data_IF_499890835067
#
_entry.id   IF_499890835067
#
_cell.length_a   1.000
_cell.length_b   1.000
_cell.length_c   1.000
_cell.angle_alpha   90.00
_cell.angle_beta   90.00
_cell.angle_gamma   90.00
#
_symmetry.space_group_name_H-M   'P 1'
#
loop_
_entity.id
_entity.type
_entity.pdbx_description
1 polymer ?
#
# COMPACT_ATOMS: atom_id res chain seq x y z
N UNK A 1 -9.90 26.98 3.75
CA UNK A 1 -10.60 25.89 2.50
C UNK A 1 -11.10 25.06 3.29
N UNK A 2 -11.88 24.72 4.30
CA UNK A 2 -12.14 24.26 5.27
C UNK A 2 -13.60 22.90 4.12
N UNK A 3 -14.26 23.26 3.73
CA UNK A 3 -14.84 22.30 2.66
C UNK A 3 -14.29 21.26 2.29
N UNK A 4 -13.26 22.04 1.42
CA UNK A 4 -12.22 20.42 0.65
C UNK A 4 -11.81 19.96 1.25
N UNK A 5 -11.37 19.98 2.21
CA UNK A 5 -10.77 19.04 3.48
C UNK A 5 -11.64 18.47 3.75
N UNK A 6 -12.77 18.62 4.13
CA UNK A 6 -13.76 17.59 4.81
C UNK A 6 -14.19 16.60 3.26
N UNK A 7 -14.46 17.35 2.01
CA UNK A 7 -14.94 16.68 1.09
C UNK A 7 -14.11 15.81 0.86
N UNK A 8 -12.61 16.00 0.61
CA UNK A 8 -11.20 14.48 0.54
C UNK A 8 -11.56 13.70 1.64
N UNK A 9 -11.19 14.07 2.43
CA UNK A 9 -11.59 13.08 3.88
C UNK A 9 -13.16 12.04 3.68
N UNK A 10 -13.98 12.25 3.05
CA UNK A 10 -15.32 11.55 3.06
C UNK A 10 -14.66 10.75 1.88
N UNK A 11 -14.18 11.06 0.77
CA UNK A 11 -13.84 10.44 -0.29
C UNK A 11 -12.55 9.27 -0.37
N UNK A 12 -11.67 9.83 0.92
CA UNK A 12 -10.55 8.58 0.81
C UNK A 12 -11.28 7.69 1.85
N UNK A 13 -12.48 8.16 2.87
CA UNK A 13 -12.71 6.83 3.81
C UNK A 13 -13.71 6.19 2.41
N UNK A 14 -14.04 6.33 2.02
CA UNK A 14 -15.55 5.89 0.72
C UNK A 14 -14.23 4.74 0.29
N UNK A 15 -12.65 5.76 -0.32
CA UNK A 15 -11.91 4.77 -1.06
C UNK A 15 -11.34 3.41 -0.16
N UNK A 16 -11.31 3.84 1.26
CA UNK A 16 -10.70 2.50 1.64
C UNK A 16 -11.67 1.52 2.48
N UNK A 17 -12.75 1.90 2.74
CA UNK A 17 -13.98 1.01 2.84
C UNK A 17 -14.23 0.38 1.31
N UNK A 18 -14.38 0.62 0.13
CA UNK A 18 -14.48 0.01 -0.78
C UNK A 18 -13.28 -1.09 -1.00
N UNK A 19 -12.16 -0.79 -0.67
CA UNK A 19 -10.90 -2.11 -0.10
C UNK A 19 -10.92 -2.85 0.57
N UNK A 20 -11.64 -2.63 1.60
CA UNK A 20 -11.86 -4.04 2.70
C UNK A 20 -12.74 -4.48 1.93
N UNK A 21 -13.96 -4.52 1.18
CA UNK A 21 -14.67 -5.38 0.52
C UNK A 21 -13.43 -6.49 -0.19
N UNK A 22 -12.68 -5.85 -1.12
CA UNK A 22 -11.66 -6.52 -1.74
C UNK A 22 -10.67 -6.97 -1.27
N UNK A 23 -10.07 -6.39 -0.17
CA UNK A 23 -8.74 -7.13 0.28
C UNK A 23 -8.89 -7.52 1.82
N UNK A 24 -9.69 -8.95 2.15
CA UNK A 24 -10.12 -9.40 3.40
C UNK A 24 -8.98 -9.74 4.60
N UNK A 25 -7.46 -9.72 3.86
CA UNK A 25 -6.49 -9.81 4.97
C UNK A 25 -5.66 -8.33 5.13
N UNK A 26 -5.95 -7.05 4.60
CA UNK A 26 -5.98 -6.08 4.86
C UNK A 26 -5.02 -5.07 3.84
N UNK A 27 -4.69 -4.42 3.81
CA UNK A 27 -3.95 -4.00 2.69
C UNK A 27 -3.38 -2.08 3.64
N UNK A 28 -2.50 -1.54 3.03
CA UNK A 28 -1.28 -0.56 3.11
C UNK A 28 -1.25 1.00 2.44
N UNK A 29 -0.92 1.67 2.61
CA UNK A 29 -0.74 2.72 1.50
C UNK A 29 0.45 3.68 2.48
N UNK A 30 1.78 4.01 1.81
CA UNK A 30 2.75 4.90 2.13
C UNK A 30 2.59 6.16 0.85
N UNK A 31 1.79 6.95 1.38
CA UNK A 31 1.80 8.07 0.31
C UNK A 31 2.38 9.34 0.42
N UNK A 32 3.13 9.37 -0.69
CA UNK A 32 3.77 10.76 -0.64
C UNK A 32 5.47 10.88 -0.17
N UNK A 33 6.00 9.71 -0.48
CA UNK A 33 7.57 9.17 -0.04
C UNK A 33 8.17 10.15 -0.01
N UNK A 34 8.79 11.08 0.56
CA UNK A 34 10.14 11.94 0.45
C UNK A 34 10.94 11.68 1.51
N UNK A 35 12.47 11.41 0.97
CA UNK A 35 13.25 11.12 1.88
C UNK A 35 13.28 9.93 2.55
N UNK A 36 13.01 8.48 2.27
CA UNK A 36 12.68 7.72 2.80
C UNK A 36 11.05 7.67 4.11
N UNK A 37 10.61 8.47 4.12
CA UNK A 37 9.23 8.85 4.61
C UNK A 37 8.29 8.98 4.45
N UNK A 38 7.05 8.69 4.49
CA UNK A 38 5.76 8.26 3.72
C UNK A 38 5.33 10.62 4.33
N UNK A 39 4.26 10.38 3.97
CA UNK A 39 3.50 11.87 4.23
C UNK A 39 2.14 11.11 5.41
N UNK A 40 1.63 10.20 4.36
CA UNK A 40 0.91 9.47 4.79
C UNK A 40 0.77 8.22 4.98
N UNK A 41 0.67 7.61 5.94
CA UNK A 41 0.92 5.99 6.21
C UNK A 41 -0.16 5.54 6.42
N UNK A 42 -0.95 4.49 5.66
CA UNK A 42 -2.46 3.56 6.45
C UNK A 42 -1.91 2.37 6.12
N UNK A 43 -2.54 1.81 7.27
CA UNK A 43 -2.45 0.05 7.36
C UNK A 43 -3.64 0.04 7.93
N UNK A 44 -3.96 -1.74 7.22
CA UNK A 44 -4.98 -2.38 8.20
C UNK A 44 -4.70 -3.95 8.09
N UNK A 45 -3.19 -3.99 7.69
CA UNK A 45 -2.83 -5.36 8.34
C UNK A 45 -2.91 -5.90 9.83
N UNK A 46 -2.77 -7.11 10.14
CA UNK A 46 -2.69 -7.34 11.28
C UNK A 46 -2.08 -6.85 12.01
N UNK A 47 -2.34 -6.25 13.26
CA UNK A 47 -1.27 -5.24 14.51
C UNK A 47 0.20 -6.51 14.64
N UNK A 48 -0.37 -7.91 14.69
CA UNK A 48 1.28 -8.48 15.62
C UNK A 48 2.05 -8.95 13.91
N UNK A 49 1.86 -8.73 12.60
CA UNK A 49 2.68 -8.36 11.56
C UNK A 49 2.95 -7.34 11.47
N UNK A 50 2.31 -5.84 11.82
CA UNK A 50 2.66 -4.35 12.18
C UNK A 50 3.78 -4.66 13.32
N UNK A 51 4.03 -4.90 14.22
CA UNK A 51 4.71 -4.97 15.37
C UNK A 51 6.08 -5.53 15.05
N UNK A 52 5.69 -7.04 14.57
CA UNK A 52 7.03 -7.71 14.01
C UNK A 52 7.77 -7.52 12.80
N UNK A 53 7.04 -6.65 12.00
CA UNK A 53 7.56 -5.96 10.66
C UNK A 53 8.52 -4.50 11.34
N UNK A 54 8.28 -4.20 12.01
CA UNK A 54 8.96 -2.78 13.10
C UNK A 54 9.65 -2.90 14.07
N UNK A 55 9.62 -4.17 14.86
CA UNK A 55 10.95 -4.43 15.43
C UNK A 55 11.92 -5.44 15.17
N UNK A 56 11.76 -5.41 13.67
CA UNK A 56 13.19 -6.44 12.88
C UNK A 56 13.60 -5.14 12.04
N UNK A 57 12.69 -4.15 12.27
CA UNK A 57 13.53 -3.37 10.71
C UNK A 57 13.18 -3.59 9.45
N UNK A 58 12.85 -4.16 9.46
CA UNK A 58 12.17 -5.08 7.58
C UNK A 58 12.19 -4.09 6.82
N UNK A 59 11.36 -2.75 6.64
CA UNK A 59 11.35 -1.85 5.45
C UNK A 59 12.38 -1.72 4.62
N UNK A 60 13.43 -1.86 5.67
CA UNK A 60 15.14 -1.40 4.53
C UNK A 60 14.70 -2.53 3.20
N UNK A 61 14.85 -3.65 3.64
CA UNK A 61 14.78 -5.04 3.09
C UNK A 61 13.56 -5.47 2.47
N UNK A 62 12.64 -4.85 2.24
CA UNK A 62 11.27 -5.43 2.21
C UNK A 62 11.30 -5.02 0.56
N UNK A 63 11.18 -6.27 0.07
CA UNK A 63 10.73 -6.51 -1.60
C UNK A 63 10.18 -5.40 -2.14
N UNK A 64 9.09 -4.91 -1.39
CA UNK A 64 7.68 -4.65 -1.98
C UNK A 64 7.91 -2.92 -1.60
N UNK A 65 8.50 -2.47 -0.87
CA UNK A 65 9.10 -1.36 -0.76
C UNK A 65 10.60 -0.91 -1.69
N UNK A 66 11.29 -1.51 -1.30
CA UNK A 66 12.24 -1.43 -2.62
C UNK A 66 11.74 -1.49 -4.07
N UNK A 67 10.74 -2.30 -4.64
CA UNK A 67 10.44 -2.16 -5.55
C UNK A 67 9.47 -1.26 -6.02
N UNK A 68 8.43 -0.95 -5.37
CA UNK A 68 7.98 0.64 -5.56
C UNK A 68 8.48 2.04 -5.33
N UNK A 69 9.95 1.87 -4.82
CA UNK A 69 10.94 3.19 -4.68
C UNK A 69 11.62 3.20 -6.26
N UNK A 70 11.30 1.70 -6.99
CA UNK A 70 12.38 1.55 -8.09
C UNK A 70 11.41 1.96 -9.04
N UNK A 71 10.43 1.23 -9.50
CA UNK A 71 9.52 0.90 -10.53
C UNK A 71 8.19 1.50 -10.35
N UNK A 72 7.35 1.46 -11.23
CA UNK A 72 5.94 2.48 -10.83
C UNK A 72 4.77 0.90 -11.65
N UNK A 73 3.81 0.54 -11.37
CA UNK A 73 2.66 0.02 -12.25
C UNK A 73 2.37 -0.87 -11.12
N UNK A 74 2.02 -1.91 -11.60
CA UNK A 74 1.63 -3.04 -10.56
C UNK A 74 2.83 -4.31 -10.59
N UNK A 75 3.10 -4.88 -9.36
CA UNK A 75 3.39 -5.87 -9.23
C UNK A 75 2.58 -7.07 -8.30
N UNK A 76 3.04 -8.45 -8.35
CA UNK A 76 2.87 -9.02 -7.51
C UNK A 76 3.80 -9.74 -6.45
N UNK A 77 3.29 -9.94 -5.73
CA UNK A 77 4.26 -10.35 -4.34
C UNK A 77 5.25 -11.41 -4.57
N UNK A 78 4.45 -12.34 -5.36
CA UNK A 78 4.94 -14.06 -6.01
C UNK A 78 5.80 -13.50 -6.94
N UNK A 79 5.64 -12.60 -7.53
CA UNK A 79 6.61 -12.01 -8.73
C UNK A 79 8.06 -11.44 -8.10
N UNK A 80 7.78 -10.99 -6.59
CA UNK A 80 9.28 -10.48 -6.48
C UNK A 80 10.12 -11.67 -5.48
N UNK A 81 11.64 -10.99 -5.51
CA UNK A 81 12.72 -11.84 -5.06
C UNK A 81 12.38 -11.66 -3.66
N UNK A 82 12.42 -12.68 -2.51
CA UNK A 82 12.47 -12.45 -1.34
C UNK A 82 13.28 -13.29 -0.40
N UNK A 83 14.61 -12.30 -0.67
CA UNK A 83 15.78 -13.22 -0.25
C UNK A 83 15.70 -13.25 1.11
N UNK A 84 15.10 -12.03 2.23
CA UNK A 84 15.20 -12.06 3.55
C UNK A 84 14.20 -12.38 4.25
N UNK A 85 13.10 -13.47 3.28
CA UNK A 85 12.00 -14.16 3.86
C UNK A 85 10.52 -13.45 4.21
N UNK A 86 10.74 -11.66 3.82
CA UNK A 86 9.36 -10.94 4.81
C UNK A 86 8.24 -11.47 4.15
N UNK A 87 8.17 -11.56 2.88
CA UNK A 87 6.68 -11.94 1.96
C UNK A 87 6.52 -13.21 2.36
N UNK A 88 7.46 -14.52 2.60
CA UNK A 88 6.97 -15.48 3.27
C UNK A 88 6.87 -15.80 5.18
N UNK A 89 7.47 -14.48 5.61
CA UNK A 89 6.73 -14.43 7.10
C UNK A 89 5.70 -13.74 7.22
N UNK A 90 4.99 -12.74 6.08
CA UNK A 90 3.66 -11.97 6.12
C UNK A 90 2.64 -13.32 5.84
N UNK A 91 2.87 -14.25 4.80
CA UNK A 91 2.11 -14.91 4.35
C UNK A 91 1.46 -15.86 5.91
N UNK A 92 2.69 -16.15 6.84
CA UNK A 92 2.27 -16.41 8.05
C UNK A 92 1.34 -15.74 9.01
N UNK A 93 0.86 -14.50 8.99
CA UNK A 93 -0.10 -13.72 9.51
C UNK A 93 -1.15 -13.15 8.43
N UNK A 94 -1.12 -14.35 7.54
CA UNK A 94 -2.15 -14.33 6.64
C UNK A 94 -2.69 -13.55 5.47
N UNK A 95 -1.19 -12.58 5.10
CA UNK A 95 -0.84 -11.57 4.30
C UNK A 95 -0.45 -12.54 2.87
N UNK A 96 -1.74 -12.99 2.26
CA UNK A 96 -1.70 -13.90 0.74
C UNK A 96 -2.19 -12.91 -0.05
N UNK A 97 -1.44 -13.18 -1.15
CA UNK A 97 -1.90 -13.45 -2.43
C UNK A 97 -1.27 -11.62 -2.97
N UNK A 98 -0.33 -11.07 -2.30
CA UNK A 98 -0.79 -9.80 -2.57
C UNK A 98 -0.31 -9.15 -3.51
N UNK A 99 -0.83 -7.79 -3.85
CA UNK A 99 -0.24 -6.85 -5.05
C UNK A 99 -0.12 -5.42 -4.57
N UNK A 100 1.53 -5.03 -5.22
CA UNK A 100 1.74 -3.41 -4.92
C UNK A 100 1.67 -2.75 -6.02
N UNK A 101 1.34 -1.33 -5.90
CA UNK A 101 1.08 -0.77 -6.66
C UNK A 101 1.96 0.94 -6.56
N UNK A 102 2.12 1.11 -7.48
CA UNK A 102 3.36 2.45 -7.30
C UNK A 102 3.11 3.76 -8.26
N UNK A 103 2.71 4.79 -7.91
CA UNK A 103 2.59 5.68 -8.48
C UNK A 103 3.01 6.97 -7.77
N UNK A 104 3.06 8.25 -9.20
CA UNK A 104 3.81 9.40 -9.10
C UNK A 104 4.95 9.53 -9.27
N UNK A 105 5.79 10.85 -9.45
CA UNK A 105 7.15 10.73 -9.26
C UNK A 105 7.94 10.65 -8.38
N UNK A 106 9.69 10.15 -8.34
CA UNK A 106 10.31 10.06 -7.09
C UNK A 106 10.49 10.87 -6.28
N UNK A 107 10.30 12.08 -6.37
CA UNK A 107 10.18 13.24 -5.73
C UNK A 107 9.20 12.97 -4.75
N UNK A 108 7.95 12.29 -5.03
CA UNK A 108 6.37 11.90 -4.34
C UNK A 108 6.05 11.11 -4.47
N UNK A 109 6.91 9.84 -4.33
CA UNK A 109 5.99 8.19 -4.57
C UNK A 109 5.21 8.04 -3.84
N UNK A 110 4.41 7.00 -4.10
CA UNK A 110 3.49 6.56 -3.66
C UNK A 110 3.18 4.77 -3.96
N UNK A 111 3.11 3.89 -2.70
CA UNK A 111 3.36 2.69 -2.82
C UNK A 111 1.90 2.26 -2.16
N UNK A 112 1.48 1.26 -2.70
CA UNK A 112 0.67 0.75 -1.82
C UNK A 112 0.50 -0.73 -2.02
N UNK A 113 -0.31 -1.66 -0.69
CA UNK A 113 0.32 -2.81 -0.83
C UNK A 113 -1.06 -3.40 -0.45
N UNK A 114 -1.75 -4.50 -1.57
CA UNK A 114 -3.05 -5.21 -0.98
C UNK A 114 -2.97 -6.67 -0.96
N UNK A 115 -3.49 -7.13 -0.06
CA UNK A 115 -3.28 -8.64 0.20
C UNK A 115 -5.10 -9.53 0.48
N UNK A 116 -5.11 -10.71 -0.09
CA UNK A 116 -6.65 -11.72 0.15
C UNK A 116 -6.10 -12.92 0.30
N UNK A 117 -7.01 -13.12 1.66
CA UNK A 117 -6.87 -14.95 1.90
C UNK A 117 -7.48 -15.89 0.44
N UNK A 118 -8.43 -15.06 -0.53
CA UNK A 118 -8.84 -15.82 -1.80
C UNK A 118 -7.74 -16.05 -3.05
N UNK A 119 -8.16 -16.22 -3.81
CA UNK A 119 -7.23 -16.63 -5.22
C UNK A 119 -6.44 -15.14 -5.62
N UNK A 120 -5.21 -14.93 -6.44
CA UNK A 120 -4.51 -14.00 -6.74
C UNK A 120 -5.32 -13.08 -7.23
N UNK A 121 -5.59 -11.67 -7.42
CA UNK A 121 -6.09 -10.35 -8.18
C UNK A 121 -6.33 -10.61 -9.21
N UNK A 122 -6.80 -10.41 -10.25
CA UNK A 122 -6.96 -10.87 -11.36
C UNK A 122 -6.76 -9.81 -12.25
N UNK A 123 -6.62 -9.72 -13.22
CA UNK A 123 -6.11 -8.13 -14.29
C UNK A 123 -7.11 -6.67 -13.88
N UNK A 124 -8.22 -7.44 -14.11
CA UNK A 124 -9.14 -6.22 -14.21
C UNK A 124 -9.14 -5.82 -12.38
N UNK A 125 -9.35 -6.21 -11.87
CA UNK A 125 -8.89 -6.06 -9.72
C UNK A 125 -7.93 -5.32 -9.73
N UNK A 126 -5.99 -5.61 -10.32
CA UNK A 126 -4.76 -5.21 -10.36
C UNK A 126 -5.18 -4.18 -11.15
N UNK A 127 -5.55 -3.61 -12.31
CA UNK A 127 -6.23 -2.13 -12.72
C UNK A 127 -6.79 -1.04 -11.93
N UNK A 128 -7.85 -2.01 -11.21
CA UNK A 128 -8.69 -0.82 -10.06
C UNK A 128 -8.27 -0.67 -9.22
N UNK A 129 -7.31 -1.57 -8.77
CA UNK A 129 -6.47 -1.27 -7.20
C UNK A 129 -5.50 -0.19 -7.66
N UNK A 130 -4.47 -0.06 -8.71
CA UNK A 130 -3.41 1.02 -9.52
C UNK A 130 -4.28 2.17 -9.20
N UNK A 131 -5.30 2.12 -9.97
CA UNK A 131 -6.48 3.11 -10.17
C UNK A 131 -6.97 4.19 -8.56
N UNK A 132 -6.98 3.25 -7.68
CA UNK A 132 -7.71 3.63 -6.45
C UNK A 132 -6.49 4.52 -5.94
N UNK A 133 -5.10 4.01 -6.23
CA UNK A 133 -3.74 3.89 -5.53
C UNK A 133 -3.07 5.60 -6.05
N UNK A 134 -3.71 5.60 -7.79
CA UNK A 134 -3.27 6.57 -7.96
C UNK A 134 -4.76 7.81 -7.76
N UNK A 135 -5.69 7.64 -7.17
CA UNK A 135 -6.76 8.48 -6.76
C UNK A 135 -6.14 8.89 -5.69
N UNK A 136 -5.85 8.19 -4.59
CA UNK A 136 -5.66 8.31 -3.54
C UNK A 136 -4.38 9.32 -3.37
N UNK A 137 -3.56 9.25 -4.23
CA UNK A 137 -2.23 10.16 -4.37
C UNK A 137 -2.66 11.05 -4.92
N UNK A 138 -3.74 11.61 -5.80
CA UNK A 138 -3.89 13.21 -6.21
C UNK A 138 -4.55 13.65 -5.04
N UNK A 139 -5.99 13.00 -4.58
CA UNK A 139 -6.72 13.55 -3.14
C UNK A 139 -5.59 14.04 -2.04
N UNK A 140 -4.94 13.59 -1.83
CA UNK A 140 -3.89 13.45 -0.99
C UNK A 140 -2.52 14.79 -1.24
N UNK A 141 -2.57 15.34 -2.09
CA UNK A 141 -1.01 15.74 -2.73
C UNK A 141 -1.17 17.13 -2.24
N UNK A 142 -2.04 17.45 -1.21
CA UNK A 142 -2.11 18.93 -0.89
C UNK A 142 -1.89 18.52 0.63
N UNK A 143 -2.74 17.47 1.09
CA UNK A 143 -2.76 17.30 2.22
C UNK A 143 -1.17 16.75 3.16
N UNK A 144 -0.94 18.33 3.76
CA UNK A 144 0.20 17.97 5.14
C UNK A 144 -0.20 17.20 6.06
N UNK A 145 0.73 16.10 6.20
CA UNK A 145 0.52 15.43 7.78
C UNK A 145 -0.11 16.26 8.69
N UNK A 146 -1.25 15.88 9.37
CA UNK A 146 -1.88 16.70 10.48
C UNK A 146 -0.90 16.04 11.53
#
# INVERSE_FOLDING_TARGET
MPEMETANRHEIAKALDELATICDTGFAFALHIRFTRPNILYRTYPQAWIDRYSEKGMMIEDPVVLWGLRERGIVRWADLDDPNGILAEAAQYGLKNGLTCSVGPNSSRSISGFTRSSAPFTETEAQYLLGVTQHLHDLTENLSAL
#
